data_IF_316665952936
#
_entry.id   IF_316665952936
#
_cell.length_a   1.000
_cell.length_b   1.000
_cell.length_c   1.000
_cell.angle_alpha   90.00
_cell.angle_beta   90.00
_cell.angle_gamma   90.00
#
_symmetry.space_group_name_H-M   'P 1'
#
loop_
_entity.id
_entity.type
_entity.pdbx_description
1 polymer ?
#
# COMPACT_ATOMS: atom_id res chain seq x y z
N UNK A 1 19.69 3.23 -4.70
CA UNK A 1 19.32 3.63 -4.99
C UNK A 1 20.50 5.36 -4.41
N UNK A 2 20.51 6.30 -4.89
CA UNK A 2 21.10 7.31 -4.54
C UNK A 2 20.42 8.22 -3.69
N UNK A 3 21.46 8.98 -2.78
CA UNK A 3 20.50 10.29 -1.79
C UNK A 3 19.11 10.85 -2.67
N UNK A 4 20.07 11.64 -3.45
CA UNK A 4 19.32 12.24 -4.71
C UNK A 4 17.99 11.83 -5.09
N UNK A 5 17.80 11.03 -6.00
CA UNK A 5 16.88 10.37 -6.16
C UNK A 5 15.97 9.81 -5.05
N UNK A 6 16.33 9.33 -4.21
CA UNK A 6 15.85 8.34 -3.01
C UNK A 6 14.93 9.88 -2.33
N UNK A 7 15.62 10.72 -2.31
CA UNK A 7 14.58 12.32 -1.64
C UNK A 7 13.59 12.28 -2.59
N UNK A 8 13.95 12.32 -3.99
CA UNK A 8 13.06 12.83 -4.91
C UNK A 8 11.56 12.01 -4.91
N UNK A 9 12.05 11.08 -5.03
CA UNK A 9 11.25 9.85 -4.76
C UNK A 9 10.47 10.08 -3.35
N UNK A 10 10.93 9.75 -2.31
CA UNK A 10 10.18 10.64 -1.14
C UNK A 10 9.18 11.63 -1.09
N UNK A 11 9.90 12.44 -1.95
CA UNK A 11 8.91 13.67 -2.00
C UNK A 11 8.09 13.54 -2.81
N UNK A 12 7.72 12.68 -3.83
CA UNK A 12 6.93 12.32 -4.91
C UNK A 12 6.79 13.12 -6.20
N UNK A 13 8.20 13.65 -6.56
CA UNK A 13 8.88 14.74 -7.48
C UNK A 13 9.36 13.38 -8.30
N UNK A 14 8.56 12.42 -8.75
CA UNK A 14 8.43 11.61 -9.82
C UNK A 14 9.77 11.72 -11.20
N UNK A 15 9.16 12.92 -11.44
CA UNK A 15 10.10 13.64 -12.86
C UNK A 15 11.48 13.83 -12.58
N UNK A 16 11.84 14.30 -11.25
CA UNK A 16 13.35 14.57 -11.24
C UNK A 16 13.74 13.05 -10.79
N UNK A 17 13.19 12.29 -10.18
CA UNK A 17 13.56 11.00 -9.90
C UNK A 17 13.98 10.13 -10.95
N UNK A 18 12.91 9.91 -12.24
CA UNK A 18 13.46 9.53 -13.62
C UNK A 18 14.32 10.23 -14.09
N UNK A 19 14.49 11.34 -13.80
CA UNK A 19 15.69 12.42 -15.07
C UNK A 19 17.19 11.54 -14.19
N UNK A 20 17.47 11.64 -13.01
CA UNK A 20 18.44 11.05 -12.32
C UNK A 20 18.60 9.75 -12.29
N UNK A 21 17.66 8.64 -12.84
CA UNK A 21 17.69 6.90 -13.16
C UNK A 21 18.16 7.30 -14.32
N UNK A 22 17.75 8.24 -14.91
CA UNK A 22 18.10 8.20 -16.67
C UNK A 22 19.38 8.39 -17.27
N UNK A 23 20.30 9.40 -16.00
CA UNK A 23 21.43 10.25 -16.34
C UNK A 23 22.40 8.64 -15.38
N UNK A 24 22.16 8.16 -14.29
CA UNK A 24 22.62 6.99 -13.86
C UNK A 24 22.39 5.92 -15.39
N UNK A 25 21.90 5.39 -15.74
CA UNK A 25 21.94 4.65 -16.80
C UNK A 25 22.76 4.84 -18.06
N UNK A 26 22.43 6.06 -18.25
CA UNK A 26 23.34 6.50 -19.17
C UNK A 26 24.73 6.76 -19.25
N UNK A 27 25.61 6.60 -17.97
CA UNK A 27 26.60 6.72 -17.31
C UNK A 27 27.04 5.50 -17.06
N UNK A 28 26.19 4.62 -16.89
CA UNK A 28 26.67 2.98 -16.66
C UNK A 28 25.40 1.87 -17.12
N UNK A 29 25.27 1.71 -18.25
CA UNK A 29 23.80 1.01 -18.76
C UNK A 29 23.73 -0.49 -17.99
N UNK A 30 25.07 -0.83 -17.47
CA UNK A 30 25.15 -2.40 -16.48
C UNK A 30 24.24 -2.05 -15.11
N UNK A 31 23.82 -0.82 -15.02
CA UNK A 31 23.78 -0.40 -14.08
C UNK A 31 22.23 -1.54 -12.97
N UNK A 32 22.29 -2.20 -13.16
CA UNK A 32 20.62 -3.23 -12.77
C UNK A 32 20.19 -2.79 -11.85
N UNK A 33 20.75 -1.40 -10.97
CA UNK A 33 19.78 -1.41 -9.48
C UNK A 33 19.19 0.20 -10.05
N UNK A 34 19.47 0.64 -10.94
CA UNK A 34 19.38 2.10 -11.09
C UNK A 34 18.12 1.48 -12.47
N UNK A 35 17.99 0.63 -13.29
CA UNK A 35 16.70 0.06 -13.72
C UNK A 35 15.97 -0.24 -13.04
N UNK A 36 15.98 -1.12 -11.81
CA UNK A 36 15.00 -1.14 -10.79
C UNK A 36 14.22 -0.07 -10.14
N UNK A 37 15.45 0.71 -10.06
CA UNK A 37 14.59 2.04 -8.83
C UNK A 37 13.39 2.81 -10.06
N UNK A 38 14.21 2.88 -11.75
CA UNK A 38 13.10 3.71 -12.18
C UNK A 38 11.91 3.06 -12.65
N UNK A 39 11.94 1.43 -12.94
CA UNK A 39 10.76 0.62 -12.53
C UNK A 39 10.00 1.31 -12.07
N UNK A 40 10.25 1.00 -10.24
CA UNK A 40 9.45 1.60 -9.46
C UNK A 40 8.99 3.15 -9.74
N UNK A 41 9.41 4.00 -9.86
CA UNK A 41 9.21 5.50 -10.84
C UNK A 41 8.04 5.21 -11.62
N UNK A 42 8.28 4.60 -12.46
CA UNK A 42 7.05 4.24 -13.94
C UNK A 42 6.17 3.64 -13.28
N UNK A 43 6.24 3.03 -12.34
CA UNK A 43 4.93 2.57 -11.22
C UNK A 43 4.44 3.47 -10.74
N UNK A 44 4.65 4.00 -10.19
CA UNK A 44 4.17 5.27 -9.00
C UNK A 44 3.39 6.26 -10.30
N UNK A 45 4.03 6.31 -11.54
CA UNK A 45 3.54 7.51 -12.50
C UNK A 45 2.41 6.55 -13.57
N UNK A 46 1.80 5.28 -12.82
CA UNK A 46 0.96 4.09 -13.52
C UNK A 46 1.55 3.41 -14.93
N UNK A 47 2.44 3.68 -15.43
CA UNK A 47 3.03 3.38 -16.69
C UNK A 47 3.68 1.84 -16.57
N UNK A 48 2.77 1.38 -16.35
CA UNK A 48 3.46 -0.50 -16.35
C UNK A 48 4.37 -0.58 -17.45
N UNK A 49 3.75 -0.40 -18.79
CA UNK A 49 4.60 -0.61 -20.04
C UNK A 49 5.99 -0.66 -19.67
N UNK A 50 6.83 0.85 -19.21
CA UNK A 50 7.97 1.65 -19.11
C UNK A 50 8.50 0.45 -17.56
N UNK A 51 7.47 0.76 -16.58
CA UNK A 51 7.85 -0.23 -15.74
C UNK A 51 8.67 -1.56 -15.73
N UNK A 52 7.75 -2.32 -16.58
CA UNK A 52 7.82 -3.80 -16.48
C UNK A 52 9.13 -3.89 -18.00
N UNK A 53 9.87 -3.22 -18.58
CA UNK A 53 10.61 -3.10 -19.58
C UNK A 53 11.84 -2.99 -18.48
N UNK A 54 11.69 -1.99 -17.56
CA UNK A 54 12.86 -1.40 -16.83
C UNK A 54 13.55 -2.54 -16.08
N UNK A 55 12.33 -3.19 -15.52
CA UNK A 55 12.63 -4.57 -14.29
C UNK A 55 12.87 -5.89 -15.04
N UNK A 56 12.53 -5.82 -16.25
CA UNK A 56 13.39 -6.91 -16.88
C UNK A 56 14.29 -6.43 -17.42
N UNK A 57 15.15 -5.85 -18.01
CA UNK A 57 16.04 -4.91 -17.99
C UNK A 57 17.54 -5.56 -16.91
N UNK A 58 16.53 -4.99 -15.63
CA UNK A 58 17.47 -5.10 -13.85
C UNK A 58 17.42 -6.33 -14.42
N UNK A 59 16.53 -7.69 -14.17
CA UNK A 59 16.36 -8.52 -14.14
C UNK A 59 17.83 -9.51 -15.33
N UNK A 60 17.60 -9.21 -16.28
CA UNK A 60 18.42 -9.51 -17.82
C UNK A 60 20.19 -9.26 -17.90
N UNK A 61 20.28 -7.70 -17.00
CA UNK A 61 21.52 -7.63 -16.33
C UNK A 61 21.54 -8.22 -15.39
N UNK A 62 21.31 -8.36 -14.35
CA UNK A 62 21.54 -9.09 -13.27
C UNK A 62 20.63 -9.83 -12.17
N UNK A 63 20.42 -10.82 -12.45
CA UNK A 63 19.46 -11.43 -11.47
C UNK A 63 19.51 -10.98 -9.91
N UNK A 64 18.84 -9.80 -9.46
CA UNK A 64 18.94 -9.50 -8.04
C UNK A 64 17.49 -9.42 -7.46
N UNK A 65 17.45 -9.24 -6.04
CA UNK A 65 16.09 -9.18 -5.20
C UNK A 65 15.47 -8.02 -5.55
N UNK A 66 15.47 -6.68 -6.05
CA UNK A 66 15.37 -5.85 -6.22
C UNK A 66 14.85 -5.75 -7.85
N UNK A 67 15.37 -6.22 -8.82
CA UNK A 67 15.32 -6.43 -9.94
C UNK A 67 13.80 -7.39 -10.13
N UNK A 68 14.00 -8.55 -9.10
CA UNK A 68 12.53 -9.07 -9.07
C UNK A 68 11.38 -9.04 -8.34
N UNK A 69 11.42 -7.62 -7.18
CA UNK A 69 10.30 -6.80 -6.81
C UNK A 69 9.93 -5.86 -7.97
N UNK A 70 10.74 -5.19 -8.36
CA UNK A 70 10.32 -4.11 -9.29
C UNK A 70 9.26 -5.31 -10.12
N UNK A 71 10.14 -6.04 -11.16
CA UNK A 71 8.94 -6.66 -12.14
C UNK A 71 8.25 -7.77 -11.58
N UNK A 72 7.76 -7.94 -10.30
CA UNK A 72 6.56 -8.55 -9.76
C UNK A 72 5.68 -7.63 -9.80
N UNK A 73 6.17 -6.43 -8.91
CA UNK A 73 4.97 -5.14 -9.13
C UNK A 73 4.75 -4.58 -10.48
N UNK A 74 5.42 -4.02 -11.37
CA UNK A 74 4.63 -4.11 -12.55
C UNK A 74 3.98 -5.23 -13.19
N UNK A 75 4.33 -6.41 -13.08
CA UNK A 75 3.45 -7.37 -13.57
C UNK A 75 2.03 -7.31 -12.94
N UNK A 76 1.97 -7.42 -11.71
CA UNK A 76 0.47 -6.76 -11.05
C UNK A 76 0.14 -5.42 -12.07
N UNK A 77 0.22 -4.68 -12.11
CA UNK A 77 0.11 -3.41 -12.76
C UNK A 77 -0.49 -3.56 -14.15
N UNK A 78 -0.01 -4.55 -14.55
CA UNK A 78 -0.55 -5.27 -16.02
C UNK A 78 -1.31 -6.46 -15.86
N UNK A 79 -2.24 -6.64 -14.61
CA UNK A 79 -3.12 -7.96 -14.41
C UNK A 79 -2.30 -8.92 -14.81
N UNK A 80 -1.00 -9.45 -14.81
CA UNK A 80 -0.25 -11.03 -14.82
C UNK A 80 -0.11 -11.25 -13.53
N UNK A 81 -0.59 -11.40 -12.97
CA UNK A 81 -0.61 -11.94 -11.33
C UNK A 81 0.28 -13.14 -11.31
N UNK A 82 -0.21 -14.32 -11.94
CA UNK A 82 0.53 -15.27 -11.72
C UNK A 82 1.51 -15.70 -12.23
N UNK A 83 2.15 -14.66 -13.24
CA UNK A 83 3.62 -14.18 -13.83
C UNK A 83 4.43 -13.58 -12.25
N UNK A 84 3.52 -12.87 -12.03
CA UNK A 84 3.98 -11.93 -10.62
C UNK A 84 4.50 -12.76 -9.54
N UNK A 85 2.98 -13.93 -9.35
CA UNK A 85 3.66 -14.54 -7.72
C UNK A 85 4.97 -15.54 -8.81
N UNK A 86 4.94 -16.05 -9.52
CA UNK A 86 6.19 -16.67 -9.62
C UNK A 86 7.77 -15.64 -9.92
N UNK A 87 7.54 -14.54 -10.17
CA UNK A 87 8.63 -13.36 -10.22
C UNK A 87 8.91 -13.03 -8.19
N UNK A 88 8.41 -12.81 -7.60
CA UNK A 88 8.01 -13.36 -6.34
C UNK A 88 8.79 -14.08 -5.38
N UNK A 89 8.19 -15.29 -6.12
CA UNK A 89 8.81 -16.39 -5.43
C UNK A 89 10.35 -15.96 -6.08
N UNK A 90 10.54 -16.17 -6.82
CA UNK A 90 12.68 -16.13 -7.36
C UNK A 90 13.32 -14.62 -6.19
N UNK A 91 12.13 -13.78 -6.19
CA UNK A 91 12.75 -12.71 -4.93
C UNK A 91 13.37 -13.52 -3.90
N UNK A 92 12.43 -14.19 -3.55
CA UNK A 92 12.61 -15.00 -2.22
C UNK A 92 13.54 -15.87 -1.93
N UNK A 93 14.08 -16.32 -2.84
CA UNK A 93 15.45 -16.78 -3.23
C UNK A 93 16.94 -16.30 -2.67
N UNK A 94 16.96 -15.24 -2.86
CA UNK A 94 17.64 -13.86 -2.34
C UNK A 94 17.40 -13.44 -0.63
N UNK A 95 16.29 -13.67 -0.43
CA UNK A 95 16.09 -13.61 1.11
C UNK A 95 16.50 -14.57 2.51
N UNK A 96 17.23 -15.77 1.63
CA UNK A 96 17.44 -17.01 2.37
C UNK A 96 18.25 -16.68 3.55
N UNK A 97 17.88 -17.09 4.57
CA UNK A 97 18.40 -16.52 5.99
C UNK A 97 18.37 -15.17 6.73
N UNK A 98 17.46 -14.49 6.06
CA UNK A 98 17.34 -13.40 6.47
C UNK A 98 15.78 -13.26 6.74
N UNK A 99 15.19 -13.61 7.86
CA UNK A 99 13.80 -13.23 8.75
C UNK A 99 12.72 -12.49 7.97
N UNK A 100 14.01 -11.25 8.26
CA UNK A 100 13.62 -9.62 7.92
C UNK A 100 13.41 -8.95 6.68
N UNK A 101 13.82 -9.07 5.90
CA UNK A 101 14.01 -9.14 4.35
C UNK A 101 12.91 -10.17 3.80
N UNK A 102 12.81 -11.21 3.86
CA UNK A 102 11.78 -12.53 3.78
C UNK A 102 10.80 -11.90 4.20
N UNK A 103 10.09 -11.19 5.73
CA UNK A 103 8.84 -10.39 5.63
C UNK A 103 8.83 -9.88 4.58
N UNK A 104 9.78 -8.74 4.88
CA UNK A 104 9.01 -7.95 3.70
C UNK A 104 8.63 -7.86 2.50
N UNK A 105 9.29 -8.74 1.76
CA UNK A 105 9.57 -9.50 0.35
C UNK A 105 7.82 -9.90 0.81
N UNK A 106 7.27 -10.85 1.72
CA UNK A 106 6.03 -11.58 1.77
C UNK A 106 4.82 -10.31 1.71
N UNK A 107 5.23 -9.02 2.62
CA UNK A 107 4.35 -7.46 2.74
C UNK A 107 3.95 -7.30 1.08
N UNK A 108 5.22 -7.29 0.21
CA UNK A 108 5.61 -6.75 -0.89
C UNK A 108 4.24 -7.17 -1.90
N UNK A 109 4.67 -8.40 -1.83
CA UNK A 109 4.09 -9.50 -2.59
C UNK A 109 2.32 -9.39 -2.14
N UNK A 110 2.08 -9.21 -1.06
CA UNK A 110 0.46 -9.50 -0.60
C UNK A 110 0.25 -8.19 -0.93
N UNK A 111 0.71 -6.98 -0.81
CA UNK A 111 0.33 -5.44 -1.23
C UNK A 111 -0.23 -5.38 -2.30
N UNK A 112 0.64 -6.53 -3.44
CA UNK A 112 0.74 -5.99 -4.58
C UNK A 112 -0.43 -6.47 -5.56
N UNK A 113 -0.45 -7.93 -4.99
CA UNK A 113 -1.07 -8.87 -4.83
C UNK A 113 -2.81 -8.23 -4.99
N UNK A 114 -3.11 -7.79 -3.88
CA UNK A 114 -4.53 -7.81 -3.25
C UNK A 114 -4.90 -6.10 -3.86
N UNK A 115 -3.60 -5.44 -4.23
CA UNK A 115 -4.26 -3.81 -4.85
C UNK A 115 -4.47 -3.80 -6.03
N UNK A 116 -4.20 -4.86 -6.70
CA UNK A 116 -3.88 -5.17 -8.34
C UNK A 116 -5.24 -5.73 -8.56
N UNK A 117 -5.51 -7.14 -7.84
CA UNK A 117 -6.25 -7.92 -7.59
C UNK A 117 -8.03 -7.66 -7.22
N UNK A 118 -7.85 -6.47 -6.31
CA UNK A 118 -9.25 -6.16 -6.04
C UNK A 118 -10.31 -5.51 -7.10
N UNK A 119 -9.74 -5.24 -8.43
CA UNK A 119 -10.48 -4.95 -9.61
C UNK A 119 -11.08 -5.98 -10.84
N UNK A 120 -10.81 -7.41 -10.33
CA UNK A 120 -11.17 -8.45 -10.67
C UNK A 120 -13.05 -9.28 -9.80
N UNK A 121 -13.74 -9.68 -10.76
CA UNK A 121 -14.57 -10.49 -10.54
C UNK A 121 -14.16 -11.34 -9.20
N UNK A 122 -15.26 -11.83 -8.65
CA UNK A 122 -14.72 -13.04 -7.29
C UNK A 122 -14.24 -14.18 -7.52
N UNK A 123 -13.97 -14.30 -9.05
CA UNK A 123 -13.61 -15.85 -9.46
C UNK A 123 -12.36 -15.79 -9.85
N UNK A 124 -11.08 -14.72 -9.76
CA UNK A 124 -10.13 -14.57 -10.42
C UNK A 124 -9.03 -13.75 -9.19
N UNK A 125 -9.60 -13.55 -7.77
CA UNK A 125 -9.17 -13.40 -7.07
C UNK A 125 -8.62 -14.37 -5.76
N UNK A 126 -7.10 -13.52 -5.52
CA UNK A 126 -6.80 -14.94 -4.81
C UNK A 126 -6.47 -14.00 -3.63
N UNK A 127 -6.79 -15.30 -2.38
CA UNK A 127 -6.91 -15.29 -1.18
C UNK A 127 -6.13 -14.32 -0.79
N UNK A 128 -6.25 -13.00 -0.14
CA UNK A 128 -5.39 -12.70 1.21
C UNK A 128 -5.05 -13.42 2.41
N UNK A 129 -5.86 -14.78 2.18
CA UNK A 129 -5.54 -15.34 3.77
C UNK A 129 -4.59 -16.30 3.02
N UNK A 130 -4.50 -17.13 1.77
CA UNK A 130 -3.62 -17.34 1.19
C UNK A 130 -2.30 -17.10 1.46
N UNK A 131 -2.59 -15.45 0.98
CA UNK A 131 -1.02 -14.87 1.14
C UNK A 131 -0.74 -15.05 2.53
N UNK A 132 -1.38 -14.99 3.05
CA UNK A 132 -0.51 -14.89 4.96
C UNK A 132 0.04 -16.29 5.41
N UNK A 133 0.46 -17.15 4.41
CA UNK A 133 0.90 -18.64 5.27
C UNK A 133 2.17 -18.45 5.19
N UNK A 134 2.71 -17.62 6.26
CA UNK A 134 4.42 -18.22 6.61
C UNK A 134 4.38 -18.67 8.14
N UNK A 135 5.77 -19.19 8.55
CA UNK A 135 6.19 -19.51 9.93
C UNK A 135 6.16 -18.18 10.22
N UNK A 136 5.89 -17.29 11.49
CA UNK A 136 6.45 -16.10 11.98
C UNK A 136 6.58 -14.98 11.49
N UNK A 137 4.86 -14.39 11.32
CA UNK A 137 5.07 -13.29 10.64
C UNK A 137 5.29 -12.26 11.94
N UNK A 138 5.61 -10.93 11.20
CA UNK A 138 5.67 -9.77 12.02
C UNK A 138 4.06 -9.43 11.93
N UNK A 139 3.49 -9.24 13.47
CA UNK A 139 2.40 -8.99 13.94
C UNK A 139 2.02 -7.85 13.21
N UNK A 140 3.02 -6.63 13.40
CA UNK A 140 2.46 -5.15 12.89
C UNK A 140 2.37 -5.07 11.68
N UNK A 141 3.81 -5.59 11.08
CA UNK A 141 3.46 -5.17 9.43
C UNK A 141 2.12 -5.99 8.65
N UNK A 142 1.98 -7.24 9.39
CA UNK A 142 0.54 -7.93 8.60
C UNK A 142 -0.52 -7.13 9.49
N UNK A 143 -0.78 -6.37 10.78
CA UNK A 143 -2.00 -5.12 10.65
C UNK A 143 -2.02 -4.29 9.79
N UNK A 144 -0.85 -3.89 9.17
CA UNK A 144 -0.83 -2.45 8.34
C UNK A 144 -0.70 -2.84 7.37
N UNK A 145 -1.04 -3.84 6.57
CA UNK A 145 -1.27 -4.61 5.12
C UNK A 145 -2.72 -4.89 5.51
N UNK A 146 -3.23 -5.16 6.59
CA UNK A 146 -4.58 -5.63 6.71
C UNK A 146 -5.26 -4.49 6.37
N UNK A 147 -5.31 -3.56 7.54
CA UNK A 147 -5.77 -2.22 7.81
C UNK A 147 -5.30 -1.30 6.30
N UNK A 148 -4.61 -1.48 5.80
CA UNK A 148 -4.63 -0.84 4.13
C UNK A 148 -5.57 -1.48 3.35
N UNK A 149 -5.80 -2.53 3.34
CA UNK A 149 -6.72 -3.73 2.57
C UNK A 149 -7.91 -3.27 2.54
N UNK A 150 -8.64 -3.12 4.42
CA UNK A 150 -9.74 -3.12 4.69
C UNK A 150 -9.83 -1.67 4.33
N UNK A 151 -8.96 -0.60 4.17
CA UNK A 151 -9.33 0.86 3.68
C UNK A 151 -10.07 0.39 2.31
N UNK A 152 -9.07 -0.07 1.43
CA UNK A 152 -9.45 -0.03 -0.05
C UNK A 152 -10.90 -1.27 -0.13
N UNK A 153 -10.91 -2.53 0.21
CA UNK A 153 -12.23 -2.72 -0.30
C UNK A 153 -13.49 -1.82 0.41
N UNK A 154 -12.75 -1.17 1.57
CA UNK A 154 -14.37 -0.36 2.16
C UNK A 154 -14.74 0.88 1.67
N UNK A 155 -13.10 1.54 0.59
CA UNK A 155 -13.67 2.18 -0.28
C UNK A 155 -14.47 1.74 -2.05
N UNK A 156 -13.93 0.82 -2.27
CA UNK A 156 -14.37 0.30 -3.44
C UNK A 156 -16.27 -0.46 -3.39
N UNK A 157 -16.26 -0.53 -1.73
CA UNK A 157 -17.60 -0.83 -1.76
C UNK A 157 -18.82 0.65 -1.50
N UNK A 158 -18.00 1.00 -0.91
CA UNK A 158 -18.70 2.65 -0.54
C UNK A 158 -18.94 3.09 -1.68
N UNK A 159 -17.85 3.44 -3.20
CA UNK A 159 -18.25 3.76 -4.82
C UNK A 159 -19.57 2.71 -5.05
N UNK A 160 -19.66 1.48 -4.81
CA UNK A 160 -20.66 0.57 -5.52
C UNK A 160 -21.60 0.48 -4.35
N UNK A 161 -22.05 1.60 -3.78
CA UNK A 161 -23.13 1.92 -2.83
C UNK A 161 -23.58 0.62 -1.97
N UNK A 162 -22.86 -0.12 -1.48
CA UNK A 162 -22.71 -1.73 -0.83
C UNK A 162 -22.08 -0.65 0.76
N UNK A 163 -22.89 0.44 1.35
CA UNK A 163 -22.58 1.15 2.58
C UNK A 163 -22.41 0.31 3.73
N UNK A 164 -23.35 -0.70 3.78
CA UNK A 164 -23.21 -1.50 5.40
C UNK A 164 -21.30 -2.41 4.84
N UNK A 165 -21.54 -2.94 3.92
CA UNK A 165 -20.14 -3.63 3.56
C UNK A 165 -18.88 -3.06 3.73
N UNK A 166 -19.18 -1.28 2.92
CA UNK A 166 -17.98 -0.83 3.91
C UNK A 166 -17.83 -0.24 5.27
N UNK A 167 -18.93 0.33 5.98
CA UNK A 167 -18.65 -0.21 7.62
C UNK A 167 -18.18 -1.08 7.50
N UNK A 168 -18.09 -2.09 7.60
CA UNK A 168 -17.99 -3.43 8.11
C UNK A 168 -16.14 -3.52 7.42
N UNK A 169 -15.69 -3.41 6.67
CA UNK A 169 -14.01 -2.99 6.12
C UNK A 169 -13.90 -2.03 7.08
N UNK A 170 -14.28 -1.17 7.03
CA UNK A 170 -13.65 0.20 8.07
C UNK A 170 -13.24 0.37 9.41
N UNK A 171 -14.40 -0.77 9.92
CA UNK A 171 -14.32 -1.47 11.16
C UNK A 171 -13.34 -1.92 11.57
N UNK A 172 -13.12 -3.29 10.46
CA UNK A 172 -12.15 -3.98 10.32
C UNK A 172 -10.65 -3.38 10.65
N UNK A 173 -10.29 -2.34 9.69
CA UNK A 173 -9.48 -1.58 9.16
C UNK A 173 -8.59 -0.68 10.69
N UNK A 174 -9.98 -0.13 11.02
CA UNK A 174 -9.72 0.33 12.99
C UNK A 174 -9.25 -0.37 13.82
N UNK A 175 -9.81 -1.65 13.71
CA UNK A 175 -9.62 -2.79 14.68
C UNK A 175 -8.03 -3.05 14.56
N UNK A 176 -7.38 -3.82 13.55
CA UNK A 176 -6.37 -4.01 13.23
C UNK A 176 -5.46 -2.64 13.50
N UNK A 177 -5.59 -1.61 12.98
CA UNK A 177 -4.84 -0.41 13.25
C UNK A 177 -4.97 0.33 14.74
N UNK A 178 -5.30 -0.02 15.96
CA UNK A 178 -5.91 0.49 16.84
C UNK A 178 -4.39 0.96 17.58
N UNK A 179 -3.17 -0.08 17.20
CA UNK A 179 -2.25 0.76 17.41
C UNK A 179 -0.62 1.56 17.12
N UNK A 180 -1.58 2.11 16.05
CA UNK A 180 -1.03 2.40 14.53
C UNK A 180 -0.02 3.68 15.54
N UNK A 181 -1.25 4.36 15.81
CA UNK A 181 -1.51 5.93 16.31
C UNK A 181 -0.07 5.61 17.65
N UNK A 182 0.28 5.09 18.44
CA UNK A 182 1.49 4.99 18.97
C UNK A 182 2.42 5.06 18.38
N UNK A 183 3.18 4.78 17.37
CA UNK A 183 3.88 4.26 16.50
C UNK A 183 4.73 4.57 15.10
N UNK A 184 5.57 5.20 14.87
CA UNK A 184 5.92 5.97 13.65
C UNK A 184 6.04 4.79 12.59
N UNK A 185 4.75 3.96 12.11
CA UNK A 185 4.40 2.81 11.06
C UNK A 185 5.01 3.87 9.86
N UNK A 186 5.11 5.16 9.31
CA UNK A 186 5.41 5.19 8.23
C UNK A 186 6.82 5.35 7.98
N UNK A 187 8.35 5.61 9.43
CA UNK A 187 9.21 5.46 8.72
C UNK A 187 9.98 3.30 8.55
N UNK A 188 9.05 2.96 10.01
CA UNK A 188 8.79 1.46 10.02
C UNK A 188 8.96 0.88 8.92
N UNK A 189 7.73 1.51 7.91
CA UNK A 189 7.80 0.41 6.64
C UNK A 189 7.72 1.67 5.51
N UNK A 190 8.53 1.94 5.82
CA UNK A 190 8.80 3.66 4.36
C UNK A 190 8.62 2.70 3.11
N UNK A 191 9.08 1.43 2.99
CA UNK A 191 8.88 0.78 1.82
C UNK A 191 7.60 0.67 0.71
N UNK A 192 6.44 0.86 1.75
CA UNK A 192 5.01 0.86 1.24
C UNK A 192 4.76 1.92 0.98
N UNK A 193 4.96 3.30 0.99
CA UNK A 193 4.76 4.23 0.90
C UNK A 193 5.51 4.85 -0.09
N UNK A 194 7.08 3.83 -0.56
CA UNK A 194 7.64 4.01 -1.51
C UNK A 194 6.87 3.58 -2.75
N UNK A 195 6.79 2.29 -3.16
CA UNK A 195 6.63 1.52 -2.90
C UNK A 195 4.97 1.74 -4.01
N UNK A 196 3.89 1.47 -2.95
CA UNK A 196 2.66 2.09 -3.43
C UNK A 196 1.51 3.01 -3.17
N UNK A 197 2.59 4.29 -2.59
CA UNK A 197 2.16 5.04 -2.10
C UNK A 197 1.19 5.37 -1.25
N UNK A 198 1.66 4.16 -0.27
CA UNK A 198 0.82 4.45 0.84
C UNK A 198 0.50 5.32 1.86
N UNK A 199 -0.04 6.61 2.38
CA UNK A 199 -0.68 7.22 2.94
C UNK A 199 -0.42 6.37 4.56
N UNK A 200 0.37 5.98 5.10
CA UNK A 200 0.35 5.44 6.35
C UNK A 200 0.46 6.43 7.74
N UNK A 201 0.82 7.67 7.33
CA UNK A 201 0.68 8.40 8.33
C UNK A 201 -0.67 8.69 8.76
N UNK A 202 -1.76 8.86 7.54
CA UNK A 202 -3.13 9.30 7.55
C UNK A 202 -4.37 8.26 7.62
N UNK A 203 -3.54 6.77 7.63
CA UNK A 203 -4.36 5.59 7.74
C UNK A 203 -5.71 5.37 8.35
N UNK A 204 -4.87 5.31 9.62
CA UNK A 204 -5.96 4.98 10.66
C UNK A 204 -7.07 6.06 11.03
N UNK A 205 -6.71 7.42 10.45
CA UNK A 205 -7.49 8.66 10.69
C UNK A 205 -8.71 8.29 9.27
N UNK A 206 -8.16 8.44 8.45
CA UNK A 206 -8.67 7.97 7.09
C UNK A 206 -9.76 6.89 7.01
N UNK A 207 -9.58 5.79 7.94
CA UNK A 207 -10.41 4.20 8.16
C UNK A 207 -11.57 4.92 8.70
N UNK A 208 -10.89 5.54 10.42
CA UNK A 208 -12.22 6.06 10.88
C UNK A 208 -13.29 6.71 10.37
N UNK A 209 -12.73 7.71 9.77
CA UNK A 209 -13.31 8.67 8.99
C UNK A 209 -14.34 8.30 8.05
N UNK A 210 -14.48 7.06 7.10
CA UNK A 210 -14.70 6.53 6.13
C UNK A 210 -15.48 5.24 6.80
N UNK A 211 -15.33 5.29 7.84
CA UNK A 211 -16.33 4.39 8.79
C UNK A 211 -17.63 4.99 9.17
N UNK A 212 -17.35 6.67 9.87
CA UNK A 212 -18.40 7.50 10.50
C UNK A 212 -19.36 7.36 8.89
N UNK A 213 -18.54 8.06 7.88
CA UNK A 213 -19.25 8.05 6.67
C UNK A 213 -20.32 6.82 6.32
N UNK A 214 -19.90 5.57 6.24
CA UNK A 214 -20.68 4.78 5.96
C UNK A 214 -21.45 4.54 6.90
N UNK A 215 -21.33 4.14 8.28
CA UNK A 215 -22.61 4.34 9.11
C UNK A 215 -23.55 5.03 9.22
N UNK A 216 -23.32 6.70 8.97
CA UNK A 216 -24.06 7.58 8.41
C UNK A 216 -25.14 6.82 7.56
N UNK A 217 -24.45 7.08 6.29
CA UNK A 217 -25.42 6.42 4.97
C UNK A 217 -25.95 5.07 5.35
N UNK A 218 -25.80 4.41 6.19
CA UNK A 218 -26.49 3.05 6.75
C UNK A 218 -27.72 3.25 7.80
N UNK A 219 -27.92 4.70 8.08
CA UNK A 219 -28.57 5.33 9.38
C UNK A 219 -28.36 4.80 10.63
N UNK A 220 -27.17 4.37 10.77
CA UNK A 220 -26.34 3.67 11.90
C UNK A 220 -26.03 4.76 12.49
N UNK A 221 -27.06 5.89 12.94
CA UNK A 221 -26.54 7.74 13.75
C UNK A 221 -25.99 6.85 15.45
N UNK A 222 -26.31 6.67 16.20
CA UNK A 222 -25.79 6.19 17.43
C UNK A 222 -24.09 5.76 17.44
N UNK A 223 -24.14 4.39 16.46
CA UNK A 223 -22.71 3.90 16.43
C UNK A 223 -21.86 4.74 15.87
N UNK A 224 -22.44 5.81 14.72
CA UNK A 224 -21.36 6.63 13.52
C UNK A 224 -20.75 7.54 15.02
N UNK A 225 -21.42 8.55 16.17
CA UNK A 225 -21.32 9.34 17.04
C UNK A 225 -20.68 8.71 18.01
N UNK A 226 -20.59 7.33 18.16
CA UNK A 226 -19.49 6.61 19.04
C UNK A 226 -18.09 6.18 18.53
N UNK A 227 -18.32 6.08 17.61
CA UNK A 227 -16.89 5.73 16.70
C UNK A 227 -16.34 7.04 16.35
N UNK A 228 -17.08 8.37 15.96
CA UNK A 228 -16.58 9.84 15.83
C UNK A 228 -16.15 10.08 17.51
N UNK A 229 -16.57 9.77 18.32
CA UNK A 229 -16.49 10.48 19.76
C UNK A 229 -15.34 9.62 19.85
N UNK A 230 -14.85 8.50 20.28
CA UNK A 230 -13.89 7.23 19.93
C UNK A 230 -12.52 8.26 19.07
N UNK A 231 -13.19 8.07 18.04
CA UNK A 231 -11.98 9.01 16.95
C UNK A 231 -11.24 9.83 17.52
N UNK A 232 -12.19 10.88 17.94
CA UNK A 232 -11.70 12.20 19.16
C UNK A 232 -10.61 11.84 20.06
N UNK A 233 -11.18 10.82 20.83
CA UNK A 233 -10.64 10.64 22.26
C UNK A 233 -8.81 10.48 22.08
N UNK A 234 -8.41 9.69 21.13
CA UNK A 234 -7.63 9.06 20.20
C UNK A 234 -6.37 10.09 19.40
N UNK A 235 -7.22 11.18 19.22
CA UNK A 235 -6.94 11.88 18.26
C UNK A 235 -5.78 13.56 18.59
N UNK A 236 -4.67 13.58 18.20
CA UNK A 236 -3.78 15.29 18.60
C UNK A 236 -4.61 15.67 18.39
N UNK A 237 -4.41 17.50 18.97
CA UNK A 237 -5.02 18.36 18.55
C UNK A 237 -5.07 18.48 17.61
N UNK A 238 -3.70 18.96 16.09
CA UNK A 238 -4.66 19.02 14.21
C UNK A 238 -5.32 18.52 13.91
N UNK A 239 -5.09 16.85 13.96
CA UNK A 239 -6.42 15.83 13.98
C UNK A 239 -7.41 16.30 14.55
N UNK A 240 -7.82 16.75 15.78
CA UNK A 240 -8.92 17.24 16.09
C UNK A 240 -9.70 18.48 15.10
N UNK A 241 -9.02 19.50 14.61
CA UNK A 241 -9.35 20.70 13.95
C UNK A 241 -9.90 20.17 12.85
N UNK A 242 -8.78 19.03 12.20
CA UNK A 242 -9.46 18.43 10.85
C UNK A 242 -10.91 17.81 10.95
N UNK A 243 -11.15 16.94 11.68
CA UNK A 243 -12.74 16.55 12.23
C UNK A 243 -13.58 17.41 12.42
N UNK A 244 -13.40 18.68 13.32
CA UNK A 244 -14.42 19.78 13.55
C UNK A 244 -14.94 20.42 12.17
N UNK A 245 -14.48 20.39 11.69
CA UNK A 245 -14.85 20.80 10.15
C UNK A 245 -15.40 20.37 9.50
N UNK A 246 -15.45 18.63 9.86
CA UNK A 246 -16.62 18.28 9.22
C UNK A 246 -17.58 17.73 9.82
N UNK A 247 -17.94 18.42 11.07
CA UNK A 247 -18.98 18.53 11.96
C UNK A 247 -20.57 18.97 11.29
N UNK A 248 -19.89 19.73 10.56
CA UNK A 248 -21.34 20.82 9.75
C UNK A 248 -21.84 19.58 8.58
N UNK A 249 -21.14 19.02 8.37
CA UNK A 249 -21.80 18.14 7.01
C UNK A 249 -22.44 16.45 7.73
N UNK A 250 -22.14 16.59 9.05
CA UNK A 250 -23.37 15.61 10.38
C UNK A 250 -24.59 16.32 10.67
N UNK A 251 -24.56 17.35 10.47
CA UNK A 251 -25.83 18.10 11.16
C UNK A 251 -27.39 18.05 10.20
N UNK A 252 -26.77 17.10 8.88
CA UNK A 252 -27.22 17.49 8.31
C UNK A 252 -28.23 16.05 8.14
N UNK A 253 -28.19 15.05 9.07
CA UNK A 253 -28.71 13.99 9.27
C UNK A 253 -29.48 14.19 10.93
N UNK A 254 -29.65 15.12 11.75
CA UNK A 254 -30.57 14.97 12.55
C UNK A 254 -32.05 15.09 12.14
#
# INVERSE_FOLDING_TARGET
MTTAVRNAFISGDFPIAEQLLTQDIEADPKNYASYANRSFVMTRLLDWDRALHDATMSVNIQASFIGYISKGIALCGKMQVWDAMKVFDLAFTFADGDSKMAHRLFLIKAGSIAMFNANKDEEGAFPVQELAARPNPDPLACHIVEAYMRVQLGTIAMDAGLHKEAADHFSAAVEAGASFATLDIHSMHIEFVLLFGWDLKSLWQIANQQRCCALLRTGQFGTAFEAYRHMMDRSDKPTKDIFLDWIPALDKFE
#
